data_IF_069046258166
#
_entry.id   IF_069046258166
#
_cell.length_a   1.000
_cell.length_b   1.000
_cell.length_c   1.000
_cell.angle_alpha   90.00
_cell.angle_beta   90.00
_cell.angle_gamma   90.00
#
_symmetry.space_group_name_H-M   'P 1'
#
loop_
_entity.id
_entity.type
_entity.pdbx_description
1 polymer ?
#
# COMPACT_ATOMS: atom_id res chain seq x y z
N UNK A 1 -11.88 15.31 -15.26
CA UNK A 1 -12.32 16.34 -16.19
C UNK A 1 -11.41 17.07 -16.64
N UNK A 2 -11.76 17.90 -17.73
CA UNK A 2 -11.01 18.63 -19.10
C UNK A 2 -9.09 19.42 -18.30
N UNK A 3 -9.29 19.69 -17.17
CA UNK A 3 -8.06 20.31 -16.35
C UNK A 3 -7.08 19.06 -16.00
N UNK A 4 -7.87 17.42 -15.62
CA UNK A 4 -6.79 16.61 -15.53
C UNK A 4 -5.86 16.33 -17.12
N UNK A 5 -6.50 16.53 -17.77
CA UNK A 5 -5.11 16.77 -19.16
C UNK A 5 -4.02 17.93 -19.39
N UNK A 6 -4.40 19.08 -18.09
CA UNK A 6 -3.43 19.91 -18.83
C UNK A 6 -2.03 19.71 -17.70
N UNK A 7 -2.35 18.76 -16.52
CA UNK A 7 -1.47 18.61 -15.31
C UNK A 7 -0.78 17.36 -16.16
N UNK A 8 -0.78 16.32 -16.31
CA UNK A 8 -1.21 15.10 -17.21
C UNK A 8 0.44 14.93 -17.59
N UNK A 9 1.33 15.88 -17.96
CA UNK A 9 2.60 15.34 -18.37
C UNK A 9 3.77 15.67 -17.31
N UNK A 10 2.98 16.53 -15.93
CA UNK A 10 3.27 16.66 -14.87
C UNK A 10 3.66 15.67 -13.50
N UNK A 11 1.88 15.42 -13.69
CA UNK A 11 1.17 13.88 -12.68
C UNK A 11 1.85 12.64 -12.97
N UNK A 12 1.14 12.37 -14.65
CA UNK A 12 1.89 11.38 -15.37
C UNK A 12 2.79 10.04 -14.87
N UNK A 13 3.96 10.78 -15.00
CA UNK A 13 4.92 10.11 -14.51
C UNK A 13 5.02 9.27 -12.67
N UNK A 14 4.65 9.95 -12.19
CA UNK A 14 4.21 9.69 -10.68
C UNK A 14 2.96 8.60 -10.80
N UNK A 15 2.14 9.19 -11.47
CA UNK A 15 0.93 8.00 -11.51
C UNK A 15 1.36 6.79 -11.89
N UNK A 16 2.14 7.02 -12.73
CA UNK A 16 2.64 5.62 -13.16
C UNK A 16 3.49 5.14 -12.72
N UNK A 17 4.63 5.58 -11.76
CA UNK A 17 5.10 4.55 -10.94
C UNK A 17 4.45 3.52 -9.80
N UNK A 18 3.41 5.09 -9.50
CA UNK A 18 2.32 4.06 -8.28
C UNK A 18 1.76 2.75 -8.69
N UNK A 19 1.34 2.74 -10.25
CA UNK A 19 0.93 1.44 -10.23
C UNK A 19 1.60 0.35 -10.94
N UNK A 20 2.71 1.22 -11.61
CA UNK A 20 4.27 0.21 -11.39
C UNK A 20 4.36 -0.67 -9.83
N UNK A 21 4.24 -0.08 -8.68
CA UNK A 21 4.18 -0.45 -7.19
C UNK A 21 3.31 -1.31 -6.83
N UNK A 22 1.71 -0.82 -6.98
CA UNK A 22 0.62 -1.59 -6.74
C UNK A 22 1.02 -3.07 -7.93
N UNK A 23 1.50 -3.24 -8.90
CA UNK A 23 1.95 -4.32 -9.71
C UNK A 23 3.09 -5.27 -9.29
N UNK A 24 3.79 -4.69 -8.10
CA UNK A 24 5.06 -5.16 -7.80
C UNK A 24 4.81 -5.69 -6.58
N UNK A 25 4.07 -4.94 -5.85
CA UNK A 25 3.22 -5.50 -4.66
C UNK A 25 2.15 -6.92 -4.89
N UNK A 26 1.40 -6.67 -6.21
CA UNK A 26 0.58 -7.76 -6.23
C UNK A 26 1.81 -9.53 -6.61
N UNK A 27 2.27 -9.05 -6.84
CA UNK A 27 3.53 -10.53 -7.53
C UNK A 27 4.34 -10.83 -6.10
N UNK A 28 4.98 -9.84 -5.20
CA UNK A 28 5.18 -10.28 -3.76
C UNK A 28 4.42 -11.06 -2.93
N UNK A 29 3.22 -10.79 -3.44
CA UNK A 29 1.95 -11.41 -2.04
C UNK A 29 1.76 -13.12 -2.69
N UNK A 30 3.04 -14.07 -3.68
CA UNK A 30 2.78 -15.14 -4.16
C UNK A 30 3.22 -16.38 -3.40
N UNK A 31 4.29 -15.93 -2.83
CA UNK A 31 4.91 -16.78 -1.92
C UNK A 31 5.09 -16.25 -0.20
N UNK A 32 4.80 -15.54 0.19
CA UNK A 32 5.74 -14.93 1.64
C UNK A 32 4.29 -15.14 2.86
N UNK A 33 5.05 -15.32 3.64
CA UNK A 33 3.87 -15.25 5.04
C UNK A 33 2.97 -14.28 5.01
N UNK A 34 1.71 -14.51 4.98
CA UNK A 34 0.21 -13.22 4.98
C UNK A 34 0.99 -11.74 6.34
N UNK A 35 1.44 -12.13 6.98
CA UNK A 35 2.03 -11.07 7.84
C UNK A 35 3.03 -10.45 7.60
N UNK A 36 3.94 -11.10 7.10
CA UNK A 36 5.26 -10.26 6.32
C UNK A 36 5.17 -9.68 5.11
N UNK A 37 3.79 -10.35 4.14
CA UNK A 37 3.54 -9.76 3.03
C UNK A 37 2.72 -7.88 3.82
N UNK A 38 1.93 -8.20 4.58
CA UNK A 38 0.82 -6.81 5.20
C UNK A 38 2.40 -5.81 5.55
N UNK A 39 3.21 -6.53 6.29
CA UNK A 39 5.00 -5.51 6.81
C UNK A 39 5.57 -4.90 5.90
N UNK A 40 5.48 -5.58 4.65
CA UNK A 40 6.58 -5.18 3.17
C UNK A 40 5.70 -3.96 3.05
N UNK A 41 4.63 -4.28 2.90
CA UNK A 41 3.15 -3.60 2.33
C UNK A 41 3.15 -1.77 2.78
N UNK A 42 3.21 -1.76 4.07
CA UNK A 42 3.25 -0.79 5.06
C UNK A 42 4.99 -0.05 4.83
N UNK A 43 5.79 -0.59 4.77
CA UNK A 43 7.21 -0.24 5.01
C UNK A 43 7.40 0.59 3.38
N UNK A 44 7.12 -0.19 2.54
CA UNK A 44 7.25 0.33 1.15
C UNK A 44 6.16 1.56 1.24
N UNK A 45 4.73 1.92 1.79
CA UNK A 45 3.75 2.96 1.58
C UNK A 45 4.94 3.97 2.49
N UNK A 46 5.41 4.26 3.10
CA UNK A 46 6.19 4.71 3.99
C UNK A 46 7.33 5.43 3.76
N UNK A 47 7.72 4.38 2.81
CA UNK A 47 8.90 5.43 1.95
C UNK A 47 8.85 5.87 0.61
N UNK A 48 7.49 5.38 0.21
CA UNK A 48 6.91 6.69 -0.71
C UNK A 48 6.68 8.05 0.11
N UNK A 49 5.92 8.18 0.81
CA UNK A 49 5.45 9.30 1.67
C UNK A 49 6.89 10.06 2.10
N UNK A 50 7.36 9.15 2.33
CA UNK A 50 8.93 10.01 2.62
C UNK A 50 9.90 11.08 1.52
N UNK A 51 9.73 10.02 0.43
CA UNK A 51 10.01 10.59 -0.64
C UNK A 51 9.07 11.59 -1.38
N UNK A 52 8.04 11.79 -1.00
CA UNK A 52 7.15 12.85 -1.40
C UNK A 52 6.28 12.53 -2.63
N UNK A 53 6.53 10.89 -2.79
CA UNK A 53 5.46 10.48 -4.50
C UNK A 53 3.77 10.55 -3.71
N UNK A 54 3.50 10.24 -2.74
CA UNK A 54 2.04 10.57 -2.05
C UNK A 54 1.91 11.28 -1.17
N UNK A 55 0.63 12.05 -0.76
CA UNK A 55 0.39 12.95 0.11
C UNK A 55 0.01 12.24 1.12
N UNK A 56 0.63 13.56 2.45
CA UNK A 56 0.10 12.71 3.89
C UNK A 56 -1.58 12.39 3.69
N UNK A 57 -2.36 12.87 3.08
CA UNK A 57 -3.90 12.32 3.11
C UNK A 57 -4.52 11.08 2.38
N UNK A 58 -3.15 10.75 1.50
CA UNK A 58 -3.03 9.42 0.85
C UNK A 58 -2.45 8.38 1.38
N UNK A 59 -1.77 8.71 2.22
CA UNK A 59 -1.08 8.11 3.31
C UNK A 59 -1.84 8.00 4.49
N UNK A 60 -2.00 8.41 5.15
CA UNK A 60 -3.21 8.20 6.30
C UNK A 60 -4.14 7.06 6.09
N UNK A 61 -5.01 7.20 4.46
CA UNK A 61 -6.38 6.42 4.34
C UNK A 61 -5.15 4.83 3.90
N UNK A 62 -4.55 4.58 3.42
CA UNK A 62 -3.54 3.38 2.87
C UNK A 62 -3.19 2.74 3.92
N UNK A 63 -2.57 3.78 5.25
CA UNK A 63 -2.38 3.14 6.16
C UNK A 63 -3.29 2.29 7.45
N UNK A 64 -4.18 3.47 7.41
CA UNK A 64 -5.20 2.99 8.01
C UNK A 64 -6.29 1.60 7.82
N UNK A 65 -6.11 1.52 6.33
CA UNK A 65 -6.59 0.60 5.55
C UNK A 65 -5.91 -0.97 5.75
N UNK A 66 -4.46 -0.71 5.30
CA UNK A 66 -3.48 -1.74 5.64
C UNK A 66 -3.12 -2.30 7.39
N UNK A 67 -3.11 -1.25 8.43
CA UNK A 67 -3.42 -1.91 9.74
C UNK A 67 -4.15 -2.48 9.88
N UNK A 68 -5.98 -2.03 9.44
CA UNK A 68 -7.46 -3.06 9.82
C UNK A 68 -6.71 -4.60 9.02
N UNK A 69 -6.34 -4.60 8.19
CA UNK A 69 -5.81 -6.03 7.14
C UNK A 69 -5.05 -6.70 8.14
N UNK A 70 -3.74 -6.25 9.18
CA UNK A 70 -2.79 -6.89 9.95
C UNK A 70 -3.63 -7.03 11.52
N UNK A 71 -4.37 -5.96 11.80
CA UNK A 71 -5.73 -6.98 12.77
C UNK A 71 -5.86 -7.95 12.71
N UNK A 72 -7.00 -7.75 11.80
CA UNK A 72 -8.14 -8.60 10.88
C UNK A 72 -6.84 -10.45 10.95
N UNK A 73 -5.98 -10.42 10.56
CA UNK A 73 -5.36 -11.26 10.34
C UNK A 73 -4.46 -12.19 12.12
N UNK A 74 -4.27 -10.94 12.91
CA UNK A 74 -3.72 -11.49 14.14
C UNK A 74 -4.59 -12.12 14.80
N UNK A 75 -6.02 -11.55 14.93
CA UNK A 75 -7.63 -12.04 15.45
C UNK A 75 -7.67 -13.25 14.67
N UNK A 76 -7.55 -14.30 14.04
CA UNK A 76 -7.80 -15.27 13.04
C UNK A 76 -6.33 -15.95 13.87
N UNK A 77 -5.72 -15.82 13.79
CA UNK A 77 -4.12 -16.60 14.25
C UNK A 77 -4.62 -16.77 16.15
N UNK A 78 -5.25 -15.36 16.13
CA UNK A 78 -5.39 -15.60 18.11
C UNK A 78 -6.39 -16.75 17.89
N UNK A 79 -7.72 -16.72 17.16
CA UNK A 79 -8.56 -17.53 17.47
C UNK A 79 -8.50 -18.91 17.07
N UNK A 80 -7.62 -19.17 16.24
CA UNK A 80 -6.72 -20.80 15.67
C UNK A 80 -6.02 -21.28 16.81
N UNK A 81 -5.18 -20.50 17.93
CA UNK A 81 -4.58 -20.99 18.48
C UNK A 81 -5.28 -20.78 20.29
N UNK A 82 -6.44 -20.76 20.04
CA UNK A 82 -7.27 -21.03 21.26
C UNK A 82 -8.07 -22.33 20.77
N UNK A 83 -8.47 -22.63 19.66
CA UNK A 83 -8.94 -24.00 19.89
C UNK A 83 -8.33 -25.59 19.99
#
# INVERSE_FOLDING_TARGET
MFFDLLIAPLTAPITGIAWIGEKILERASTELDEKENLSKRLLALQLSFDMGEISEEEFEIQEEELLLEMQALADREKAESEE
#
